data_IF_168068097278
#
_entry.id   IF_168068097278
#
_cell.length_a   1.000
_cell.length_b   1.000
_cell.length_c   1.000
_cell.angle_alpha   90.00
_cell.angle_beta   90.00
_cell.angle_gamma   90.00
#
_symmetry.space_group_name_H-M   'P 1'
#
loop_
_entity.id
_entity.type
_entity.pdbx_description
1 polymer ?
#
# COMPACT_ATOMS: atom_id res chain seq x y z
N UNK A 1 24.31 -30.44 8.58
CA UNK A 1 24.12 -30.50 6.56
C UNK A 1 23.27 -30.30 6.03
N UNK A 2 22.67 -28.82 5.83
CA UNK A 2 21.62 -28.33 4.69
C UNK A 2 22.17 -29.06 3.55
N UNK A 3 20.80 -29.73 3.04
CA UNK A 3 20.49 -30.24 2.03
C UNK A 3 20.22 -29.22 0.38
N UNK A 4 21.33 -29.15 -0.34
CA UNK A 4 21.69 -28.47 -1.12
C UNK A 4 21.75 -28.99 -2.70
N UNK A 5 19.98 -29.90 -2.49
CA UNK A 5 19.45 -30.25 -3.53
C UNK A 5 18.64 -29.17 -4.35
N UNK A 6 19.09 -28.09 -5.02
CA UNK A 6 18.84 -27.31 -6.32
C UNK A 6 18.62 -27.81 -7.09
N UNK A 7 17.91 -29.09 -7.74
CA UNK A 7 17.47 -28.72 -9.20
C UNK A 7 17.25 -27.87 -9.94
N UNK A 8 18.09 -27.61 -11.21
CA UNK A 8 17.43 -25.92 -11.84
C UNK A 8 16.51 -25.99 -11.90
N UNK A 9 15.50 -25.08 -11.64
CA UNK A 9 13.90 -24.87 -11.32
C UNK A 9 13.82 -24.14 -12.90
N UNK A 10 13.03 -24.93 -13.74
CA UNK A 10 12.61 -24.17 -15.06
C UNK A 10 12.62 -22.85 -14.98
N UNK A 11 13.25 -21.87 -15.63
CA UNK A 11 13.00 -20.68 -15.56
C UNK A 11 11.55 -20.13 -15.99
N UNK A 12 10.56 -19.43 -14.84
CA UNK A 12 9.62 -18.86 -15.13
C UNK A 12 9.87 -17.50 -16.20
N UNK A 13 8.53 -17.60 -16.98
CA UNK A 13 8.21 -16.54 -18.16
C UNK A 13 7.05 -15.52 -16.97
N UNK A 14 8.14 -14.31 -16.98
CA UNK A 14 7.25 -13.39 -15.85
C UNK A 14 6.86 -11.67 -16.60
N UNK A 15 5.38 -11.62 -16.94
CA UNK A 15 5.48 -10.16 -17.39
C UNK A 15 5.62 -9.36 -15.89
N UNK A 16 6.37 -8.11 -15.82
CA UNK A 16 6.41 -7.18 -15.62
C UNK A 16 5.54 -6.25 -15.86
N UNK A 17 4.56 -5.53 -15.23
CA UNK A 17 3.44 -4.42 -15.43
C UNK A 17 4.06 -3.50 -15.11
N UNK A 18 4.41 -2.86 -15.79
CA UNK A 18 4.27 -1.01 -14.73
C UNK A 18 4.11 0.40 -16.05
N UNK A 19 4.35 1.57 -15.32
CA UNK A 19 3.44 2.56 -16.00
C UNK A 19 2.25 2.96 -15.75
N UNK A 20 1.48 2.80 -16.58
CA UNK A 20 0.08 2.89 -16.18
C UNK A 20 -0.56 4.62 -16.09
N UNK A 21 -1.63 4.77 -15.94
CA UNK A 21 -2.15 5.91 -15.92
C UNK A 21 -2.85 6.89 -15.27
N UNK A 22 -1.93 6.76 -13.75
CA UNK A 22 -2.06 7.77 -12.61
C UNK A 22 -0.45 8.62 -12.56
N UNK A 23 -0.98 9.22 -11.83
CA UNK A 23 -0.28 10.29 -11.36
C UNK A 23 1.76 10.17 -11.13
N UNK A 24 1.48 8.55 -10.49
CA UNK A 24 2.35 8.18 -10.04
C UNK A 24 3.74 6.79 -10.99
N UNK A 25 3.31 7.19 -12.24
CA UNK A 25 3.66 6.67 -13.55
C UNK A 25 5.38 6.47 -13.51
N UNK A 26 5.70 7.33 -13.14
CA UNK A 26 7.08 7.37 -12.88
C UNK A 26 7.93 6.71 -12.01
N UNK A 27 6.86 6.71 -10.99
CA UNK A 27 7.78 5.42 -9.63
C UNK A 27 7.15 4.04 -10.12
N UNK A 28 5.99 3.76 -10.64
CA UNK A 28 5.97 2.23 -11.42
C UNK A 28 6.56 2.39 -12.04
N UNK A 29 7.66 2.70 -13.11
CA UNK A 29 8.34 2.70 -13.84
C UNK A 29 9.99 2.70 -13.66
N UNK A 30 10.37 3.04 -12.39
CA UNK A 30 11.51 2.93 -11.85
C UNK A 30 11.34 1.39 -11.02
N UNK A 31 10.58 1.65 -10.18
CA UNK A 31 9.90 0.34 -9.56
C UNK A 31 10.17 -1.00 -10.49
N UNK A 32 9.54 -1.28 -11.68
CA UNK A 32 9.44 -1.87 -12.39
C UNK A 32 11.01 -2.36 -13.18
N UNK A 33 11.52 -1.48 -13.61
CA UNK A 33 13.05 -1.36 -14.15
C UNK A 33 13.88 -1.97 -12.98
N UNK A 34 13.59 -1.96 -11.65
CA UNK A 34 14.27 -2.67 -10.52
C UNK A 34 14.10 -4.05 -10.30
N UNK A 35 12.52 -4.49 -10.10
CA UNK A 35 11.49 -5.93 -10.17
C UNK A 35 12.34 -6.36 -11.52
N UNK A 36 12.32 -5.75 -12.78
CA UNK A 36 12.97 -6.76 -14.01
C UNK A 36 14.09 -7.42 -13.97
N UNK A 37 15.08 -6.29 -13.37
CA UNK A 37 16.33 -6.41 -13.49
C UNK A 37 16.89 -7.66 -12.43
N UNK A 38 16.36 -7.20 -11.01
CA UNK A 38 16.50 -8.34 -10.10
C UNK A 38 15.58 -9.83 -10.51
N UNK A 39 14.41 -9.83 -11.67
CA UNK A 39 13.66 -11.18 -11.89
C UNK A 39 15.08 -11.91 -12.76
N UNK A 40 15.49 -11.03 -13.83
CA UNK A 40 16.63 -11.44 -14.42
C UNK A 40 17.62 -12.08 -13.88
N UNK A 41 18.18 -11.47 -13.18
CA UNK A 41 19.01 -11.67 -12.10
C UNK A 41 19.44 -13.18 -11.15
N UNK A 42 18.08 -13.31 -10.97
CA UNK A 42 17.32 -14.60 -10.71
C UNK A 42 17.25 -15.92 -11.82
N UNK A 43 17.36 -15.43 -12.80
CA UNK A 43 17.93 -16.65 -14.36
C UNK A 43 16.60 -16.42 -14.39
N UNK A 44 14.96 -15.77 -14.51
CA UNK A 44 14.06 -15.56 -15.20
C UNK A 44 14.00 -14.92 -16.11
N UNK A 45 12.83 -15.09 -17.45
CA UNK A 45 12.86 -14.86 -18.49
C UNK A 45 11.70 -14.00 -18.27
N UNK A 46 12.19 -12.48 -18.71
CA UNK A 46 11.43 -11.52 -17.93
C UNK A 46 10.79 -10.53 -19.26
N UNK A 47 9.59 -10.06 -19.11
CA UNK A 47 9.10 -8.95 -20.27
C UNK A 47 8.18 -7.96 -19.51
N UNK A 48 8.71 -6.80 -19.78
CA UNK A 48 8.62 -5.59 -19.11
C UNK A 48 7.30 -4.86 -20.58
N UNK A 49 6.19 -4.51 -19.54
CA UNK A 49 5.55 -3.88 -20.21
C UNK A 49 4.43 -2.87 -19.77
N UNK A 50 4.00 -1.75 -20.58
CA UNK A 50 3.18 -1.06 -20.13
C UNK A 50 1.39 -1.39 -20.03
N UNK A 51 0.61 -0.88 -19.36
CA UNK A 51 -0.65 -1.37 -19.40
C UNK A 51 -1.46 0.06 -19.28
N UNK A 52 -2.52 0.22 -20.06
CA UNK A 52 -3.96 1.11 -19.76
C UNK A 52 -5.02 0.42 -19.81
N UNK A 53 -6.31 0.61 -19.26
CA UNK A 53 -7.48 -0.04 -19.48
C UNK A 53 -7.98 0.75 -21.34
N UNK A 54 -7.13 1.31 -21.39
CA UNK A 54 -7.09 1.40 -23.35
C UNK A 54 -6.76 0.27 -24.20
N UNK A 55 -5.12 -0.13 -23.56
CA UNK A 55 -4.25 -0.69 -24.05
C UNK A 55 -4.22 -1.97 -22.75
N UNK A 56 -4.85 -3.38 -23.19
CA UNK A 56 -4.49 -4.63 -22.48
C UNK A 56 -3.70 -5.76 -23.26
N UNK A 57 -2.86 -5.23 -24.16
CA UNK A 57 -2.25 -6.30 -24.97
C UNK A 57 -0.76 -6.83 -24.60
N UNK A 58 -0.66 -6.48 -23.32
CA UNK A 58 0.15 -6.80 -22.65
C UNK A 58 0.26 -8.15 -21.52
N UNK A 59 -1.40 -8.30 -21.55
CA UNK A 59 -2.12 -9.52 -20.61
C UNK A 59 -1.85 -10.49 -21.74
N UNK A 60 -1.94 -10.35 -22.96
CA UNK A 60 -2.23 -11.19 -24.14
C UNK A 60 -0.81 -12.39 -24.49
N UNK A 61 0.36 -11.66 -23.75
CA UNK A 61 1.96 -12.55 -23.48
C UNK A 61 1.77 -13.56 -22.85
N UNK A 62 2.02 -14.60 -22.98
CA UNK A 62 2.29 -15.95 -22.61
C UNK A 62 3.19 -15.69 -21.38
N UNK A 63 2.98 -15.70 -19.90
CA UNK A 63 3.51 -15.67 -18.79
C UNK A 63 3.06 -16.93 -17.76
N UNK A 64 4.03 -17.13 -17.07
CA UNK A 64 3.93 -18.17 -16.09
C UNK A 64 3.28 -17.03 -14.13
N UNK A 65 3.94 -16.03 -14.59
CA UNK A 65 3.31 -14.83 -13.61
C UNK A 65 3.67 -13.53 -13.81
N UNK A 66 2.63 -13.04 -13.40
CA UNK A 66 2.57 -11.41 -13.91
C UNK A 66 2.94 -10.69 -12.54
N UNK A 67 3.85 -9.69 -12.41
CA UNK A 67 4.10 -8.85 -11.55
C UNK A 67 3.91 -7.49 -11.88
N UNK A 68 2.36 -7.23 -11.62
CA UNK A 68 2.53 -5.58 -11.04
C UNK A 68 3.08 -4.90 -10.60
N UNK A 69 3.51 -3.39 -11.07
CA UNK A 69 3.96 -2.35 -10.21
C UNK A 69 4.10 -1.14 -10.99
N UNK A 70 3.05 -0.99 -10.70
CA UNK A 70 1.52 0.30 -10.72
C UNK A 70 0.98 0.39 -9.48
N UNK A 71 0.57 2.04 -9.49
CA UNK A 71 0.40 2.58 -8.45
C UNK A 71 -0.82 3.51 -8.81
N UNK A 72 -2.08 3.37 -7.87
CA UNK A 72 -3.25 4.42 -8.00
C UNK A 72 -3.94 3.86 -8.72
N UNK A 73 -4.95 4.69 -9.65
CA UNK A 73 -5.62 4.44 -10.31
C UNK A 73 -5.37 3.42 -11.33
N UNK A 74 -6.25 2.40 -11.97
CA UNK A 74 -6.36 1.32 -12.44
C UNK A 74 -4.88 0.13 -11.98
N UNK A 75 -4.24 0.74 -11.06
CA UNK A 75 -3.06 -0.51 -10.69
C UNK A 75 -2.87 -0.88 -9.43
N UNK A 76 -3.96 -0.15 -8.58
CA UNK A 76 -4.01 -0.56 -6.80
C UNK A 76 -5.51 -0.59 -6.74
N UNK A 77 -6.47 -0.09 -7.69
CA UNK A 77 -8.02 -0.17 -7.31
C UNK A 77 -8.61 -1.32 -8.00
N UNK A 78 -7.88 -2.01 -7.90
CA UNK A 78 -8.64 -3.22 -8.13
C UNK A 78 -9.01 -3.74 -9.62
N UNK A 79 -8.90 -3.10 -10.40
CA UNK A 79 -9.61 -3.04 -11.96
C UNK A 79 -8.84 -3.71 -12.55
N UNK A 80 -7.12 -3.60 -12.65
CA UNK A 80 -5.97 -4.53 -12.94
C UNK A 80 -6.26 -6.02 -12.90
N UNK A 81 -6.49 -6.36 -11.25
CA UNK A 81 -6.57 -7.03 -10.69
C UNK A 81 -7.74 -8.31 -11.13
N UNK A 82 -8.60 -7.26 -11.01
CA UNK A 82 -9.88 -8.40 -11.47
C UNK A 82 -9.82 -9.01 -13.20
N UNK A 83 -8.98 -8.14 -14.23
CA UNK A 83 -8.75 -8.35 -15.12
C UNK A 83 -7.81 -9.66 -15.38
N UNK A 84 -6.84 -9.83 -14.28
CA UNK A 84 -5.67 -10.79 -13.96
C UNK A 84 -6.64 -11.81 -13.49
N UNK A 85 -7.37 -11.74 -13.02
CA UNK A 85 -8.16 -13.18 -12.01
C UNK A 85 -9.20 -13.52 -13.21
N UNK A 86 -9.97 -12.85 -14.11
CA UNK A 86 -10.70 -13.64 -14.83
C UNK A 86 -10.13 -13.69 -16.15
N UNK A 87 -8.49 -13.63 -16.18
CA UNK A 87 -7.48 -14.35 -17.13
C UNK A 87 -7.25 -15.37 -16.74
N UNK A 88 -7.33 -15.79 -15.41
CA UNK A 88 -6.90 -16.71 -14.43
C UNK A 88 -5.26 -17.01 -14.77
N UNK A 89 -4.39 -15.43 -14.72
CA UNK A 89 -3.59 -15.44 -14.38
C UNK A 89 -2.81 -15.59 -13.14
N UNK A 90 -1.00 -16.02 -12.98
CA UNK A 90 -0.90 -16.03 -11.48
C UNK A 90 -0.38 -14.69 -11.59
N UNK A 91 -0.70 -14.49 -10.75
CA UNK A 91 -0.01 -12.63 -10.33
C UNK A 91 0.33 -12.68 -9.08
N UNK A 92 1.23 -11.21 -8.60
CA UNK A 92 1.88 -11.25 -6.76
C UNK A 92 0.86 -9.75 -6.69
N UNK A 93 0.49 -10.35 -5.57
CA UNK A 93 -0.15 -8.89 -4.70
C UNK A 93 -1.76 -9.37 -4.46
N UNK A 94 -1.82 -8.92 -3.76
CA UNK A 94 -3.79 -8.68 -3.49
C UNK A 94 -4.83 -8.93 -4.22
N UNK A 95 -6.05 -9.40 -4.31
CA UNK A 95 -6.86 -9.51 -5.31
C UNK A 95 -7.54 -8.48 -5.62
N UNK A 96 -8.44 -8.68 -6.28
CA UNK A 96 -9.38 -7.29 -7.12
C UNK A 96 -10.18 -6.97 -6.09
N UNK A 97 -11.19 -7.85 -4.69
CA UNK A 97 -11.64 -7.02 -3.75
C UNK A 97 -10.61 -6.52 -2.34
N UNK A 98 -9.68 -7.18 -2.45
CA UNK A 98 -8.83 -6.75 -1.22
C UNK A 98 -8.32 -5.32 -2.02
N UNK A 99 -7.85 -4.59 -3.08
CA UNK A 99 -7.26 -3.94 -3.62
C UNK A 99 -8.31 -3.11 -3.71
N UNK A 100 -9.50 -3.00 -3.90
CA UNK A 100 -10.85 -2.26 -3.78
C UNK A 100 -10.92 -1.67 -2.75
N UNK A 101 -11.42 -2.90 -1.15
CA UNK A 101 -11.24 -2.00 0.04
C UNK A 101 -9.83 -1.42 0.44
N UNK A 102 -8.74 -1.78 0.03
CA UNK A 102 -7.45 -1.02 0.66
C UNK A 102 -7.77 0.50 -0.47
N UNK A 103 -7.57 0.59 -1.22
CA UNK A 103 -7.44 1.83 -1.77
C UNK A 103 -8.62 2.95 -1.18
N UNK A 104 -9.86 2.06 -1.12
CA UNK A 104 -10.73 3.15 -0.56
C UNK A 104 -11.17 3.30 1.36
N UNK A 105 -10.60 4.67 1.98
CA UNK A 105 -10.09 4.77 3.11
C UNK A 105 -11.81 4.94 4.20
N UNK A 106 -13.00 4.97 3.50
CA UNK A 106 -13.79 4.47 4.26
C UNK A 106 -14.02 2.66 4.46
N UNK A 107 -13.93 1.90 3.53
CA UNK A 107 -14.29 0.74 3.26
C UNK A 107 -13.13 -0.73 4.15
N UNK A 108 -11.79 0.31 4.19
CA UNK A 108 -10.70 -0.31 4.87
C UNK A 108 -11.00 0.17 6.49
N UNK A 109 -11.37 1.41 6.87
CA UNK A 109 -11.92 1.66 8.22
C UNK A 109 -12.69 0.33 8.21
N UNK A 110 -13.63 0.43 8.13
CA UNK A 110 -14.78 -0.64 7.98
C UNK A 110 -14.59 -1.75 8.10
N UNK A 111 -13.51 -2.30 7.67
CA UNK A 111 -13.30 -3.62 7.45
C UNK A 111 -12.51 -3.84 9.20
N UNK A 112 -11.81 -2.64 9.23
CA UNK A 112 -10.84 -3.00 10.36
C UNK A 112 -11.80 -2.31 11.48
N UNK A 113 -12.89 -1.92 11.28
CA UNK A 113 -13.66 -1.80 12.83
C UNK A 113 -14.27 -3.14 12.85
N UNK A 114 -14.81 -3.71 12.25
CA UNK A 114 -15.78 -4.98 12.12
C UNK A 114 -14.70 -5.84 12.79
N UNK A 115 -13.53 -5.62 12.53
CA UNK A 115 -12.52 -6.53 13.26
C UNK A 115 -12.09 -6.16 14.63
N UNK A 116 -12.35 -5.29 15.01
CA UNK A 116 -12.36 -5.15 16.60
C UNK A 116 -10.99 -4.02 16.01
N UNK A 117 -9.88 -3.74 15.03
CA UNK A 117 -9.10 -3.37 15.17
C UNK A 117 -9.03 -1.30 15.54
N UNK A 118 -8.17 -0.84 16.15
CA UNK A 118 -7.80 0.62 16.62
C UNK A 118 -7.92 1.51 14.90
N UNK A 119 -8.78 2.65 14.97
CA UNK A 119 -8.94 3.40 13.81
C UNK A 119 -9.68 4.79 14.38
N UNK A 120 -9.14 5.51 13.87
CA UNK A 120 -9.33 7.45 14.12
C UNK A 120 -10.91 7.38 14.19
N UNK A 121 -11.79 7.78 14.68
CA UNK A 121 -13.36 8.08 14.25
C UNK A 121 -13.19 8.79 13.15
N UNK A 122 -14.29 8.57 12.41
CA UNK A 122 -14.43 9.09 10.66
C UNK A 122 -16.11 9.30 10.81
N UNK A 123 -16.55 10.07 9.43
CA UNK A 123 -17.29 10.29 8.23
C UNK A 123 -17.34 10.50 7.25
N UNK A 124 -18.18 10.24 6.28
CA UNK A 124 -18.16 10.22 4.94
C UNK A 124 -18.94 11.33 4.97
N UNK A 125 -18.63 12.76 4.35
CA UNK A 125 -19.19 14.11 3.75
C UNK A 125 -19.44 13.99 1.91
N UNK A 126 -20.57 13.87 2.12
CA UNK A 126 -21.13 14.06 0.70
C UNK A 126 -21.98 15.48 0.06
N UNK A 127 -21.89 16.19 1.16
CA UNK A 127 -23.00 17.42 1.03
C UNK A 127 -22.27 18.74 2.02
N UNK A 128 -21.86 20.07 0.83
CA UNK A 128 -21.91 21.07 1.99
C UNK A 128 -23.00 21.73 3.36
N UNK A 129 -21.94 22.37 4.04
CA UNK A 129 -22.46 23.12 5.08
C UNK A 129 -23.37 21.36 6.50
N UNK A 130 -22.26 20.39 6.09
CA UNK A 130 -22.41 19.44 7.27
C UNK A 130 -21.77 20.15 8.47
N UNK A 131 -22.77 19.81 9.86
CA UNK A 131 -22.51 19.86 10.89
C UNK A 131 -21.69 18.69 11.49
N UNK A 132 -20.38 18.53 12.27
CA UNK A 132 -19.23 17.49 12.87
C UNK A 132 -20.12 17.33 13.87
N UNK A 133 -20.39 15.83 14.63
CA UNK A 133 -20.56 15.67 15.77
C UNK A 133 -19.31 16.55 16.86
N UNK A 134 -19.06 16.22 18.03
CA UNK A 134 -17.97 16.78 18.80
C UNK A 134 -17.16 16.20 19.20
N UNK A 135 -16.85 14.74 18.48
CA UNK A 135 -15.56 13.83 18.41
C UNK A 135 -15.02 13.99 16.95
N UNK A 136 -15.81 14.49 15.75
CA UNK A 136 -15.16 14.80 14.60
C UNK A 136 -14.97 16.30 14.21
N UNK A 137 -15.23 17.31 15.31
CA UNK A 137 -14.73 18.88 15.02
C UNK A 137 -13.55 18.99 15.18
N UNK A 138 -12.91 20.59 14.59
CA UNK A 138 -11.96 20.65 14.61
C UNK A 138 -11.09 20.36 16.24
N UNK A 139 -9.74 20.40 16.21
CA UNK A 139 -8.89 19.77 15.18
C UNK A 139 -8.65 18.68 14.09
N UNK A 140 -9.44 18.40 12.99
CA UNK A 140 -9.41 17.30 12.49
C UNK A 140 -9.21 17.31 10.90
N UNK A 141 -9.30 16.37 9.90
CA UNK A 141 -8.24 15.69 8.91
C UNK A 141 -9.43 15.61 7.77
N UNK A 142 -9.27 16.43 6.92
CA UNK A 142 -10.10 16.02 5.54
C UNK A 142 -9.21 15.81 4.62
N UNK A 143 -9.76 14.37 4.03
CA UNK A 143 -8.75 13.79 2.58
C UNK A 143 -9.99 13.09 1.44
N UNK A 144 -9.87 12.86 0.34
CA UNK A 144 -10.53 11.84 -0.64
C UNK A 144 -10.06 10.43 -0.11
N UNK A 145 -11.79 9.78 -0.68
CA UNK A 145 -11.79 8.36 -0.10
C UNK A 145 -10.45 7.82 -0.67
N UNK A 146 -10.34 7.68 -2.28
CA UNK A 146 -9.40 6.66 -3.09
C UNK A 146 -8.16 7.15 -3.27
N UNK A 147 -7.63 8.96 -3.28
CA UNK A 147 -6.56 9.50 -3.44
C UNK A 147 -5.10 8.54 -2.44
N UNK A 148 -3.85 7.98 -3.02
CA UNK A 148 -3.26 7.93 -2.52
C UNK A 148 -1.93 9.30 -2.09
N UNK A 149 -1.04 8.86 -1.95
CA UNK A 149 0.70 10.00 -1.58
C UNK A 149 -0.07 11.40 -0.75
N UNK A 150 -0.90 11.43 0.16
CA UNK A 150 -1.01 12.60 0.74
C UNK A 150 -2.15 13.51 -0.42
N UNK A 151 -2.53 13.36 -1.30
CA UNK A 151 -3.04 13.70 -2.66
C UNK A 151 -4.75 14.49 -1.32
N UNK A 152 -4.43 16.27 -1.91
CA UNK A 152 -5.93 16.09 -1.01
C UNK A 152 -6.01 16.04 -0.01
N UNK A 153 -4.86 15.88 1.28
CA UNK A 153 -4.92 15.85 2.57
C UNK A 153 -5.06 17.45 3.12
N UNK A 154 -6.26 17.56 3.91
CA UNK A 154 -5.98 19.06 4.73
C UNK A 154 -6.44 19.22 6.09
N UNK A 155 -5.24 19.22 6.74
CA UNK A 155 -5.62 19.76 8.62
C UNK A 155 -6.70 20.90 8.74
N UNK A 156 -7.53 21.03 9.81
CA UNK A 156 -8.61 21.42 9.84
C UNK A 156 -8.51 21.95 11.07
N UNK A 157 -8.31 23.21 11.34
CA UNK A 157 -8.14 23.67 12.84
C UNK A 157 -9.37 24.48 13.59
N UNK A 158 -9.92 24.84 12.63
CA UNK A 158 -11.23 25.50 12.83
C UNK A 158 -12.31 25.06 11.86
N UNK A 159 -13.73 25.35 12.78
CA UNK A 159 -14.93 25.00 11.72
C UNK A 159 -14.90 25.80 10.32
N UNK A 160 -14.48 26.92 10.30
CA UNK A 160 -14.53 27.77 8.87
C UNK A 160 -13.67 26.60 8.18
N UNK A 161 -12.06 26.42 8.46
CA UNK A 161 -11.26 25.67 7.58
C UNK A 161 -11.79 24.42 7.41
N UNK A 162 -12.50 23.52 8.25
CA UNK A 162 -13.37 22.69 7.78
C UNK A 162 -14.09 22.60 6.58
N UNK A 163 -15.21 23.79 6.86
CA UNK A 163 -16.02 23.76 5.82
C UNK A 163 -15.75 24.67 4.73
N UNK A 164 -14.63 24.89 4.84
CA UNK A 164 -14.18 25.80 3.21
C UNK A 164 -13.06 24.25 2.81
N UNK A 165 -12.43 23.75 2.94
CA UNK A 165 -12.12 22.15 2.63
C UNK A 165 -13.03 21.25 2.28
N UNK A 166 -14.38 21.39 2.83
CA UNK A 166 -15.22 20.25 2.97
C UNK A 166 -15.66 20.44 1.05
N UNK A 167 -15.98 21.74 1.07
CA UNK A 167 -16.66 22.58 -0.16
C UNK A 167 -15.96 22.62 -1.28
N UNK A 168 -14.19 22.46 -1.15
CA UNK A 168 -13.62 22.39 -2.03
C UNK A 168 -13.17 20.74 -2.50
N UNK A 169 -13.20 20.05 -1.43
CA UNK A 169 -12.93 18.31 -1.78
C UNK A 169 -13.91 17.70 -2.71
N UNK A 170 -15.36 18.05 -1.61
CA UNK A 170 -16.57 17.53 -2.38
C UNK A 170 -16.89 18.20 -3.51
N UNK A 171 -16.16 18.87 -4.29
CA UNK A 171 -16.64 19.50 -5.67
C UNK A 171 -15.94 19.29 -6.28
N UNK A 172 -14.47 18.71 -5.97
CA UNK A 172 -13.49 17.79 -7.38
C UNK A 172 -13.83 16.48 -7.01
N UNK A 173 -14.37 15.77 -5.67
CA UNK A 173 -14.26 14.09 -5.32
C UNK A 173 -15.46 13.46 -5.35
N UNK A 174 -16.74 14.95 -5.18
CA UNK A 174 -18.34 14.32 -4.92
C UNK A 174 -18.16 14.19 -3.52
N UNK A 175 -16.88 13.36 -2.81
CA UNK A 175 -17.35 12.82 -1.29
C UNK A 175 -15.76 13.46 -0.24
N UNK A 176 -15.90 13.39 0.44
CA UNK A 176 -14.62 13.49 1.48
C UNK A 176 -14.95 12.59 2.62
N UNK A 177 -13.83 12.30 3.32
CA UNK A 177 -13.52 11.54 4.30
C UNK A 177 -13.62 12.70 5.49
N UNK A 178 -13.91 13.35 6.88
CA UNK A 178 -13.45 13.36 7.96
C UNK A 178 -13.13 12.91 8.90
N UNK A 179 -11.91 12.94 10.02
CA UNK A 179 -11.53 12.16 10.79
C UNK A 179 -10.87 13.10 11.61
N UNK A 180 -11.14 12.00 12.92
CA UNK A 180 -10.44 12.88 13.65
C UNK A 180 -9.15 13.26 13.61
N UNK A 181 -8.28 14.41 14.01
CA UNK A 181 -6.79 14.38 13.76
C UNK A 181 -6.32 13.68 15.14
N UNK A 182 -5.28 12.82 14.40
CA UNK A 182 -3.94 12.56 15.91
C UNK A 182 -2.82 12.56 16.26
N UNK A 183 -2.57 12.64 17.40
CA UNK A 183 -0.99 13.77 17.77
C UNK A 183 -0.39 12.40 17.73
N UNK A 184 0.65 12.67 17.47
CA UNK A 184 1.89 11.39 17.27
C UNK A 184 2.65 11.34 16.37
N UNK A 185 3.48 10.45 16.12
CA UNK A 185 4.23 9.82 14.92
C UNK A 185 3.72 9.24 14.21
N UNK A 186 4.09 9.49 12.99
CA UNK A 186 3.72 8.48 11.53
C UNK A 186 4.79 7.27 11.26
N UNK A 187 3.88 6.52 11.34
CA UNK A 187 4.99 5.19 11.35
C UNK A 187 4.47 4.01 10.26
N UNK A 188 5.11 3.04 10.06
CA UNK A 188 4.62 2.09 8.84
C UNK A 188 5.28 0.52 9.12
N UNK A 189 4.20 0.07 8.64
CA UNK A 189 4.78 -1.55 9.30
C UNK A 189 4.26 -2.35 7.79
N UNK A 190 5.56 -2.77 6.84
CA UNK A 190 5.30 -3.64 5.82
C UNK A 190 4.82 -5.24 6.78
N UNK A 191 3.93 -5.61 5.64
CA UNK A 191 3.79 -7.22 5.74
C UNK A 191 4.14 -7.86 4.48
N UNK A 192 4.72 -9.46 4.44
CA UNK A 192 5.42 -9.85 4.00
C UNK A 192 4.54 -11.58 3.89
N UNK A 193 4.02 -11.64 3.20
CA UNK A 193 3.43 -13.28 3.61
C UNK A 193 2.11 -12.88 4.43
N UNK A 194 2.40 -13.35 5.74
CA UNK A 194 2.51 -13.24 7.08
C UNK A 194 3.12 -12.55 8.53
N UNK A 195 4.18 -12.32 7.76
CA UNK A 195 5.06 -11.84 8.43
C UNK A 195 5.06 -10.12 8.66
N UNK A 196 5.18 -9.60 9.46
CA UNK A 196 5.50 -7.90 9.96
C UNK A 196 6.95 -7.76 9.47
N UNK A 197 7.39 -6.76 9.07
CA UNK A 197 8.53 -6.15 8.85
C UNK A 197 8.89 -5.26 10.05
N UNK A 198 9.90 -4.73 10.36
CA UNK A 198 10.36 -4.06 11.13
C UNK A 198 9.73 -2.49 11.18
N UNK A 199 9.00 -2.04 11.87
CA UNK A 199 8.44 -0.27 12.21
C UNK A 199 9.12 0.59 11.29
N UNK A 200 9.09 1.43 10.83
CA UNK A 200 9.84 2.37 10.01
C UNK A 200 8.54 3.66 10.71
N UNK A 201 9.85 4.83 11.27
CA UNK A 201 9.17 6.20 11.25
C UNK A 201 9.20 7.09 10.32
N UNK A 202 7.85 7.26 9.81
CA UNK A 202 8.60 8.55 8.72
C UNK A 202 8.52 9.85 9.23
N UNK A 203 9.66 10.34 9.15
CA UNK A 203 10.02 12.20 10.28
C UNK A 203 10.16 12.87 8.57
N UNK A 204 8.90 13.70 8.13
CA UNK A 204 9.33 15.07 7.57
C UNK A 204 10.12 16.00 8.28
N UNK A 205 10.85 16.72 7.40
CA UNK A 205 11.67 17.82 7.68
C UNK A 205 10.78 19.41 8.92
N UNK A 206 9.74 19.26 7.92
CA UNK A 206 8.74 20.34 8.18
C UNK A 206 7.19 19.91 8.01
N UNK A 207 6.50 20.07 8.92
CA UNK A 207 4.89 19.63 9.35
C UNK A 207 4.78 18.69 8.61
N UNK A 208 3.84 18.51 7.48
CA UNK A 208 3.30 17.11 7.31
C UNK A 208 3.65 16.40 6.24
N UNK A 209 3.63 15.37 6.33
CA UNK A 209 4.08 14.21 5.42
C UNK A 209 3.57 14.27 3.81
N UNK A 210 3.33 15.54 3.43
CA UNK A 210 2.49 15.94 2.11
C UNK A 210 3.17 14.74 0.65
N UNK A 211 2.62 14.81 -0.33
CA UNK A 211 3.34 14.74 -1.74
C UNK A 211 4.42 15.28 -2.14
N UNK A 212 5.20 16.83 -1.75
CA UNK A 212 6.10 17.27 -2.12
C UNK A 212 6.84 16.13 -1.28
N UNK A 213 7.07 16.16 0.25
CA UNK A 213 8.06 15.31 1.23
C UNK A 213 7.75 13.86 0.45
N UNK A 214 7.06 12.93 0.04
CA UNK A 214 7.48 12.21 -0.85
C UNK A 214 7.84 11.83 -2.04
N UNK A 215 7.76 12.60 -2.92
CA UNK A 215 8.63 12.67 -4.02
C UNK A 215 9.25 13.82 -4.75
N UNK A 216 9.51 14.74 -4.11
CA UNK A 216 10.18 15.78 -4.27
C UNK A 216 11.01 16.51 -3.29
N UNK A 217 10.98 16.53 -2.09
CA UNK A 217 11.97 16.66 -1.02
C UNK A 217 13.14 15.57 -0.61
N UNK A 218 13.68 15.54 -0.84
CA UNK A 218 15.20 14.42 0.01
C UNK A 218 15.31 14.69 1.34
N UNK A 219 14.38 15.64 2.08
CA UNK A 219 14.43 16.00 3.61
C UNK A 219 13.12 15.34 4.59
N UNK A 220 12.98 13.99 3.73
CA UNK A 220 11.52 13.02 4.91
C UNK A 220 12.87 12.48 5.42
N UNK A 221 13.20 12.23 7.04
CA UNK A 221 13.91 10.84 7.58
C UNK A 221 12.91 9.33 7.42
N UNK A 222 13.31 8.30 7.22
CA UNK A 222 13.21 6.96 7.28
C UNK A 222 13.39 6.34 8.36
N UNK A 223 13.43 6.27 9.70
CA UNK A 223 14.14 5.72 10.72
C UNK A 223 13.45 4.38 10.81
N UNK A 224 14.59 3.32 10.62
CA UNK A 224 14.06 1.97 10.56
C UNK A 224 14.26 1.49 12.44
N UNK A 225 15.00 1.95 12.91
CA UNK A 225 14.88 2.03 14.61
C UNK A 225 14.14 2.96 15.69
N UNK A 226 12.50 3.30 15.32
CA UNK A 226 12.20 4.72 15.63
C UNK A 226 12.41 4.57 17.39
N UNK A 227 12.02 5.79 17.96
CA UNK A 227 12.23 5.93 19.69
C UNK A 227 10.65 5.54 19.94
N UNK A 228 10.63 4.49 20.23
CA UNK A 228 9.50 3.67 20.23
C UNK A 228 10.22 2.38 21.24
N UNK A 229 8.90 1.94 22.49
CA UNK A 229 9.57 0.99 23.09
C UNK A 229 9.12 -0.10 22.49
N UNK A 230 9.61 -1.61 23.29
CA UNK A 230 9.53 -2.92 22.40
C UNK A 230 8.14 -3.51 22.36
N UNK A 231 7.01 -3.38 23.74
CA UNK A 231 5.64 -3.53 23.12
C UNK A 231 5.04 -2.56 22.37
N UNK A 232 5.23 -1.38 22.18
CA UNK A 232 4.26 -0.54 21.37
C UNK A 232 4.84 -0.94 19.92
N UNK A 233 6.49 -1.19 19.56
CA UNK A 233 6.65 -2.46 18.12
C UNK A 233 5.80 -3.10 17.92
N UNK A 234 6.19 -4.34 18.85
CA UNK A 234 5.22 -5.50 18.49
C UNK A 234 3.60 -5.65 18.30
N UNK A 235 3.27 -4.38 19.00
CA UNK A 235 1.49 -3.99 19.04
C UNK A 235 1.45 -3.69 17.59
N UNK A 236 2.02 -3.04 17.20
CA UNK A 236 1.99 -2.35 15.74
C UNK A 236 2.26 -3.47 14.54
N UNK A 237 3.43 -4.00 14.58
CA UNK A 237 3.79 -5.33 14.09
C UNK A 237 2.33 -6.16 14.21
N UNK A 238 1.76 -6.93 15.50
CA UNK A 238 0.63 -7.22 15.29
C UNK A 238 -0.74 -6.45 14.64
N UNK A 239 -1.35 -6.04 14.85
CA UNK A 239 -1.82 -4.81 14.36
C UNK A 239 -2.05 -4.62 12.94
N UNK A 240 -0.71 -4.71 12.16
CA UNK A 240 -0.18 -4.54 11.04
C UNK A 240 -0.77 -6.28 10.42
N UNK A 241 -0.35 -7.04 10.95
CA UNK A 241 -0.75 -8.49 10.39
C UNK A 241 -2.12 -8.56 10.38
N UNK A 242 -3.10 -8.25 11.52
CA UNK A 242 -4.70 -8.48 11.36
C UNK A 242 -5.01 -7.20 10.39
N UNK A 243 -4.45 -6.24 10.40
CA UNK A 243 -5.27 -5.26 9.09
C UNK A 243 -4.86 -5.73 8.17
N UNK A 244 -3.69 -6.47 7.50
CA UNK A 244 -3.77 -6.71 6.75
C UNK A 244 -4.59 -8.15 6.26
N UNK A 245 -4.82 -9.03 7.25
CA UNK A 245 -5.93 -10.26 7.36
C UNK A 245 -7.59 -9.62 7.32
N UNK A 246 -7.55 -8.82 8.13
CA UNK A 246 -9.06 -8.33 8.35
C UNK A 246 -9.42 -7.56 6.59
N UNK A 247 -8.79 -7.10 5.58
CA UNK A 247 -9.09 -6.85 4.39
C UNK A 247 -8.42 -7.67 3.28
N UNK A 248 -8.27 -9.07 3.59
CA UNK A 248 -7.97 -10.22 3.29
C UNK A 248 -6.78 -9.99 1.92
N UNK A 249 -5.90 -9.13 2.50
CA UNK A 249 -4.68 -9.04 1.71
C UNK A 249 -3.44 -10.49 1.54
N UNK A 250 -3.32 -10.64 0.35
CA UNK A 250 -1.85 -11.75 0.24
C UNK A 250 -0.81 -10.87 -0.66
N UNK A 251 0.40 -11.76 -0.10
CA UNK A 251 1.95 -11.47 -0.52
C UNK A 251 2.43 -10.73 0.19
N UNK A 252 2.08 -9.43 0.31
CA UNK A 252 2.55 -8.32 0.83
C UNK A 252 1.48 -7.01 0.78
N UNK A 253 1.61 -5.94 1.85
CA UNK A 253 1.33 -4.75 1.85
C UNK A 253 1.86 -3.90 2.89
N UNK A 254 2.05 -2.58 2.47
CA UNK A 254 2.14 -1.76 3.68
C UNK A 254 0.97 -1.14 4.89
N UNK A 255 0.67 -1.02 5.85
CA UNK A 255 0.22 -0.36 7.00
C UNK A 255 0.94 0.64 7.27
N UNK A 256 -0.32 1.86 7.64
CA UNK A 256 0.42 3.40 7.82
C UNK A 256 -0.42 3.43 8.84
N UNK A 257 0.40 3.93 9.99
CA UNK A 257 -0.05 4.37 11.17
C UNK A 257 0.27 5.66 11.83
N UNK A 258 -0.72 6.63 12.63
CA UNK A 258 -0.47 7.50 13.60
C UNK A 258 -0.21 6.33 15.19
N UNK A 259 0.45 7.06 16.13
CA UNK A 259 0.93 6.43 17.27
C UNK A 259 0.58 7.38 17.72
N UNK A 260 -0.80 7.58 18.08
CA UNK A 260 -1.61 8.71 19.11
C UNK A 260 -1.40 8.89 20.53
N UNK A 261 -0.69 9.86 21.35
CA UNK A 261 -0.19 9.49 22.55
C UNK A 261 -1.52 8.87 23.60
N UNK A 262 -2.68 8.84 23.22
CA UNK A 262 -3.73 8.78 24.33
C UNK A 262 -4.04 7.12 23.98
N UNK A 263 -3.77 7.22 22.47
CA UNK A 263 -5.18 6.10 22.04
C UNK A 263 -3.92 4.79 21.51
N UNK A 264 -2.64 5.12 21.30
CA UNK A 264 -1.73 4.30 20.99
C UNK A 264 -2.14 4.10 19.78
N UNK A 265 -1.23 2.74 18.80
CA UNK A 265 -1.44 2.38 17.16
C UNK A 265 -2.97 2.85 16.82
N UNK A 266 -2.82 3.31 15.47
CA UNK A 266 -4.21 4.09 15.38
C UNK A 266 -4.24 3.79 13.38
N UNK A 267 -4.51 2.68 12.58
CA UNK A 267 -4.77 2.67 11.63
C UNK A 267 -5.02 3.86 10.53
N UNK A 268 -4.51 4.23 9.93
CA UNK A 268 -4.57 4.91 8.71
C UNK A 268 -4.95 4.86 7.50
N UNK A 269 -4.20 3.93 6.80
CA UNK A 269 -4.28 3.79 5.44
C UNK A 269 -3.60 2.29 5.48
N UNK A 270 -3.98 0.88 4.32
CA UNK A 270 -3.14 0.14 3.67
C UNK A 270 -2.97 0.23 2.12
N UNK A 271 -1.73 -0.04 1.68
CA UNK A 271 -1.11 -0.04 0.47
C UNK A 271 -1.10 -1.77 0.16
N UNK A 272 -1.52 -2.00 -0.51
CA UNK A 272 -1.88 -3.42 -1.35
C UNK A 272 -1.03 -3.81 -1.95
N UNK A 273 -0.71 -2.61 -2.78
CA UNK A 273 0.86 -2.75 -3.55
C UNK A 273 2.03 -1.66 -3.69
N UNK A 274 3.10 -1.88 -2.94
CA UNK A 274 3.81 -0.99 -1.87
C UNK A 274 4.53 -0.52 -2.90
N UNK A 275 5.51 0.31 -3.10
CA UNK A 275 6.33 0.93 -3.93
C UNK A 275 7.68 -0.14 -4.04
N UNK A 276 8.28 -0.35 -5.67
CA UNK A 276 9.93 -1.12 -5.63
C UNK A 276 11.15 -0.36 -6.00
N UNK A 277 10.59 0.89 -5.57
CA UNK A 277 11.94 1.88 -6.01
C UNK A 277 13.23 1.49 -4.84
N UNK A 278 14.22 2.58 -4.73
CA UNK A 278 15.41 2.42 -4.05
C UNK A 278 14.92 3.32 -2.92
N UNK A 279 14.12 3.81 -2.45
CA UNK A 279 13.45 5.10 -1.13
C UNK A 279 12.24 4.16 -1.06
N UNK A 280 10.96 2.64 -1.90
CA UNK A 280 10.23 2.23 -1.02
C UNK A 280 10.67 1.44 0.33
N UNK A 281 9.30 2.32 1.06
CA UNK A 281 9.66 1.31 2.79
C UNK A 281 9.55 0.34 2.63
N UNK A 282 9.01 -0.69 1.75
CA UNK A 282 8.45 -2.19 2.57
C UNK A 282 10.05 -2.88 1.92
N UNK A 283 10.73 -2.68 0.75
CA UNK A 283 12.01 -2.95 0.67
C UNK A 283 13.27 -2.88 1.72
N UNK A 284 13.02 -1.42 1.67
CA UNK A 284 13.76 -1.09 3.25
C UNK A 284 14.17 -1.94 4.77
N UNK A 285 12.48 -1.91 4.92
CA UNK A 285 12.27 -2.61 5.76
C UNK A 285 12.58 -4.12 5.71
N UNK A 286 12.21 -4.74 4.96
CA UNK A 286 12.79 -5.87 4.58
C UNK A 286 14.42 -6.00 4.40
N UNK A 287 15.00 -5.00 3.83
CA UNK A 287 16.88 -5.06 4.08
C UNK A 287 17.27 -4.94 5.46
N UNK A 288 16.77 -4.41 6.14
CA UNK A 288 16.80 -4.49 7.70
C UNK A 288 16.94 -5.68 8.43
N UNK A 289 15.98 -6.91 7.71
CA UNK A 289 16.16 -8.38 8.60
C UNK A 289 16.44 -8.24 7.50
N UNK A 290 17.70 -8.09 6.81
CA UNK A 290 18.52 -9.80 5.66
C UNK A 290 18.01 -9.70 5.03
N UNK A 291 16.89 -9.72 4.20
CA UNK A 291 16.17 -9.94 2.81
C UNK A 291 16.22 -8.74 1.79
N UNK A 292 17.34 -9.41 0.71
CA UNK A 292 17.64 -8.44 -0.22
C UNK A 292 16.24 -8.32 -1.09
N UNK A 293 16.77 -7.32 -1.48
CA UNK A 293 15.80 -6.70 -2.56
C UNK A 293 15.62 -8.14 -3.66
N UNK A 294 16.45 -8.71 -4.43
CA UNK A 294 16.62 -10.23 -5.47
C UNK A 294 15.68 -11.16 -5.11
N UNK A 295 15.79 -10.93 -3.10
CA UNK A 295 15.22 -12.92 -2.28
C UNK A 295 13.87 -12.48 -2.07
N UNK A 296 13.53 -10.86 -1.80
CA UNK A 296 11.76 -10.35 -1.77
C UNK A 296 11.37 -10.51 -2.89
N UNK A 297 11.58 -10.02 -4.25
CA UNK A 297 11.18 -10.45 -5.26
C UNK A 297 11.17 -11.86 -5.69
N UNK A 298 11.95 -12.51 -5.19
CA UNK A 298 11.89 -14.24 -5.67
C UNK A 298 10.56 -14.56 -4.33
N UNK A 299 10.68 -14.13 -3.53
CA UNK A 299 9.59 -14.49 -2.46
C UNK A 299 8.55 -14.31 -2.70
N UNK A 300 8.32 -13.30 -3.23
CA UNK A 300 6.69 -12.79 -4.02
C UNK A 300 6.33 -13.56 -5.09
N UNK A 301 7.34 -14.25 -6.40
CA UNK A 301 6.89 -14.77 -7.65
C UNK A 301 6.84 -16.46 -6.66
N UNK A 302 7.71 -16.79 -5.80
CA UNK A 302 7.49 -18.12 -5.04
C UNK A 302 5.79 -18.33 -4.77
N UNK A 303 5.24 -16.89 -3.20
CA UNK A 303 4.28 -17.07 -3.13
C UNK A 303 3.01 -16.91 -4.34
N UNK A 304 3.20 -16.35 -5.42
CA UNK A 304 2.36 -16.35 -6.62
C UNK A 304 2.60 -17.67 -6.80
N UNK A 305 2.96 -18.09 -7.39
CA UNK A 305 3.49 -19.41 -8.27
C UNK A 305 2.52 -20.53 -7.14
N UNK A 306 3.24 -20.50 -5.79
CA UNK A 306 2.67 -21.56 -5.15
C UNK A 306 0.61 -21.63 -5.11
N UNK A 307 0.34 -20.48 -5.41
CA UNK A 307 -0.99 -20.12 -4.73
C UNK A 307 -1.76 -20.50 -6.36
N UNK A 308 -1.14 -20.00 -7.11
CA UNK A 308 -1.73 -20.93 -8.93
C UNK A 308 -1.41 -22.46 -9.31
N UNK A 309 -0.28 -23.72 -8.20
CA UNK A 309 -0.45 -24.64 -8.56
C UNK A 309 -1.34 -25.37 -7.30
N UNK A 310 -1.85 -24.14 -6.50
CA UNK A 310 -3.05 -25.25 -5.53
C UNK A 310 -4.90 -24.92 -5.89
N UNK A 311 -4.60 -23.86 -7.08
CA UNK A 311 -6.00 -23.50 -7.76
C UNK A 311 -6.63 -24.74 -9.00
N UNK A 312 -5.06 -25.12 -9.35
CA UNK A 312 -4.80 -26.09 -10.55
C UNK A 312 -5.41 -27.83 -9.84
N UNK A 313 -5.53 -28.14 -8.76
CA UNK A 313 -5.50 -29.53 -7.91
C UNK A 313 -6.78 -29.39 -7.36
N UNK A 314 -7.53 -28.61 -7.49
CA UNK A 314 -8.81 -28.62 -6.63
C UNK A 314 -9.83 -28.58 -7.50
#
# INVERSE_FOLDING_TARGET
>A
MLDDSTSPRTPWRVTVLRGGPSAEREVSLAGGRAVAAAIRGLGHLVTEADISPDDLSALDVPADIVFPVLHGEFGEDGQLQALLEERGLAFVGSGSQPSRIGIDKDASKRAWQAAGLPTAPWAVVDRCGWSPPAELGPPSVVKPLTEGSSIGVSLCDTRDSLQRVLRETIARYGRALVERRLDGPEVTVGVLGHEPLPVIQVRPAAGFYDYAAKYHRNDTAYLLDPDLDAETRRSLQDLAVKAFEAIGCRDLARIDFIVDRVAGGQLLEINTLPGFTDHSLLPKAAAHVGISFSRLVEMLLEMAWARAQGHRQG
#
